data_IF_266991905865
#
_entry.id   IF_266991905865
#
_cell.length_a   1.000
_cell.length_b   1.000
_cell.length_c   1.000
_cell.angle_alpha   90.00
_cell.angle_beta   90.00
_cell.angle_gamma   90.00
#
_symmetry.space_group_name_H-M   'P 1'
#
loop_
_entity.id
_entity.type
_entity.pdbx_description
1 polymer ?
#
# COMPACT_ATOMS: atom_id res chain seq x y z
N UNK A 1 69.19 -28.60 -7.76
CA UNK A 1 67.64 -29.04 -6.54
C UNK A 1 66.89 -27.89 -6.72
N UNK A 2 65.94 -27.29 -7.10
CA UNK A 2 65.54 -25.36 -7.11
C UNK A 2 64.04 -25.60 -7.05
N UNK A 3 63.61 -26.85 -7.08
CA UNK A 3 62.41 -26.91 -6.88
C UNK A 3 61.21 -27.33 -6.10
N UNK A 4 62.29 -27.21 -4.69
CA UNK A 4 61.49 -28.09 -3.27
C UNK A 4 61.06 -26.93 -2.53
N UNK A 5 59.88 -26.70 -2.54
CA UNK A 5 58.75 -25.48 -2.24
C UNK A 5 59.14 -26.52 -0.63
N UNK A 6 58.84 -25.82 0.27
CA UNK A 6 58.91 -26.18 1.73
C UNK A 6 57.15 -26.46 2.13
N UNK A 7 56.64 -27.45 2.20
CA UNK A 7 55.56 -28.13 3.06
C UNK A 7 54.95 -27.14 3.80
N UNK A 8 55.66 -26.20 4.52
CA UNK A 8 55.15 -24.95 5.42
C UNK A 8 54.32 -23.34 3.87
N UNK A 9 55.36 -23.14 3.32
CA UNK A 9 54.79 -22.28 1.93
C UNK A 9 53.49 -22.71 1.37
N UNK A 10 54.19 -23.93 0.82
CA UNK A 10 52.67 -24.60 0.06
C UNK A 10 51.38 -24.03 1.04
N UNK A 11 51.41 -24.59 2.31
CA UNK A 11 50.13 -24.44 2.92
C UNK A 11 49.85 -22.71 2.79
N UNK A 12 50.92 -21.88 3.20
CA UNK A 12 50.64 -20.69 3.16
C UNK A 12 50.00 -20.16 1.80
N UNK A 13 50.68 -20.82 0.91
CA UNK A 13 50.22 -19.75 -0.42
C UNK A 13 48.88 -20.72 -0.65
N UNK A 14 48.33 -22.19 -0.49
CA UNK A 14 47.10 -22.44 -0.43
C UNK A 14 45.86 -21.61 0.67
N UNK A 15 46.55 -21.19 1.71
CA UNK A 15 45.51 -20.58 2.70
C UNK A 15 45.53 -19.21 1.51
N UNK A 16 46.33 -18.46 1.30
CA UNK A 16 45.67 -17.14 0.57
C UNK A 16 45.02 -17.49 -0.60
N UNK A 17 45.94 -18.60 -1.65
CA UNK A 17 44.77 -18.64 -2.36
C UNK A 17 43.56 -18.60 -2.55
N UNK A 18 42.54 -19.79 -0.97
CA UNK A 18 42.07 -19.59 -0.41
C UNK A 18 40.81 -18.84 -0.38
N UNK A 19 41.59 -17.33 0.24
CA UNK A 19 40.94 -16.16 0.52
C UNK A 19 41.03 -15.50 -0.48
N UNK A 20 41.78 -15.49 -1.23
CA UNK A 20 41.67 -15.09 -2.50
C UNK A 20 40.37 -15.20 -3.83
N UNK A 21 40.55 -16.58 -3.49
CA UNK A 21 38.86 -17.12 -4.32
C UNK A 21 37.82 -16.76 -3.35
N UNK A 22 37.97 -17.08 -2.18
CA UNK A 22 36.60 -16.73 -1.32
C UNK A 22 36.33 -14.63 -1.38
N UNK A 23 37.20 -14.33 -1.70
CA UNK A 23 36.77 -12.98 -1.27
C UNK A 23 36.16 -12.47 -2.77
N UNK A 24 36.77 -13.08 -4.19
CA UNK A 24 36.17 -12.79 -5.32
C UNK A 24 34.93 -13.77 -5.38
N UNK A 25 34.39 -14.69 -5.27
CA UNK A 25 33.31 -15.60 -5.12
C UNK A 25 32.13 -14.54 -4.38
N UNK A 26 32.42 -14.16 -2.99
CA UNK A 26 32.04 -13.27 -2.45
C UNK A 26 31.32 -11.88 -3.18
N UNK A 27 32.05 -11.06 -3.68
CA UNK A 27 32.25 -10.56 -4.68
C UNK A 27 31.45 -10.44 -6.01
N UNK A 28 31.28 -11.56 -6.21
CA UNK A 28 30.51 -11.84 -7.66
C UNK A 28 28.96 -12.44 -7.08
N UNK A 29 28.63 -12.70 -5.85
CA UNK A 29 27.86 -13.25 -4.90
C UNK A 29 26.99 -12.03 -4.93
N UNK A 30 27.92 -10.50 -4.50
CA UNK A 30 26.86 -9.30 -4.41
C UNK A 30 27.06 -8.88 -5.62
N UNK A 31 27.41 -9.21 -6.71
CA UNK A 31 26.89 -8.43 -7.99
C UNK A 31 25.82 -9.53 -8.78
N UNK A 32 25.68 -10.82 -8.01
CA UNK A 32 24.76 -11.63 -8.66
C UNK A 32 23.63 -11.47 -8.01
N UNK A 33 23.21 -10.55 -7.53
CA UNK A 33 22.09 -10.50 -6.78
C UNK A 33 20.38 -10.92 -7.51
N UNK A 34 19.81 -11.70 -7.32
CA UNK A 34 18.96 -12.05 -8.11
C UNK A 34 17.22 -11.95 -7.56
N UNK A 35 16.72 -11.16 -8.20
CA UNK A 35 15.10 -10.05 -7.56
C UNK A 35 14.31 -11.31 -7.74
N UNK A 36 13.59 -11.06 -6.84
CA UNK A 36 12.20 -11.96 -7.33
C UNK A 36 11.17 -11.41 -7.92
N UNK A 37 11.22 -9.76 -7.80
CA UNK A 37 9.97 -9.14 -8.49
C UNK A 37 10.62 -8.75 -9.73
N UNK A 38 10.37 -8.06 -10.59
CA UNK A 38 10.84 -7.42 -11.91
C UNK A 38 9.60 -5.78 -11.28
N UNK A 39 10.46 -4.81 -11.23
CA UNK A 39 10.16 -3.45 -11.26
C UNK A 39 8.71 -3.09 -12.00
N UNK A 40 9.30 -3.81 -13.74
CA UNK A 40 8.00 -3.22 -14.31
C UNK A 40 7.15 -4.45 -14.14
N UNK A 41 7.22 -5.53 -13.83
CA UNK A 41 6.13 -6.73 -13.57
C UNK A 41 4.66 -5.96 -12.40
N UNK A 42 5.64 -5.73 -11.54
CA UNK A 42 4.70 -5.34 -10.56
C UNK A 42 4.14 -4.20 -10.83
N UNK A 43 4.44 -3.69 -11.19
CA UNK A 43 3.71 -1.93 -12.10
C UNK A 43 2.69 -2.59 -12.81
N UNK A 44 2.83 -3.21 -13.99
CA UNK A 44 2.37 -3.40 -14.97
C UNK A 44 0.77 -4.07 -14.51
N UNK A 45 1.26 -5.24 -13.73
CA UNK A 45 -0.28 -6.18 -13.12
C UNK A 45 -0.57 -4.97 -12.46
N UNK A 46 -0.24 -3.95 -11.57
CA UNK A 46 -1.31 -3.20 -10.68
C UNK A 46 -2.05 -2.49 -11.81
N UNK A 47 -1.52 -1.79 -12.96
CA UNK A 47 -1.82 -1.00 -13.66
C UNK A 47 -3.18 -1.85 -15.11
N UNK A 48 -2.74 -2.93 -14.60
CA UNK A 48 -4.59 -3.42 -15.66
C UNK A 48 -5.39 -4.06 -14.92
N UNK A 49 -5.45 -3.48 -13.37
CA UNK A 49 -6.93 -3.80 -12.43
C UNK A 49 -6.97 -2.32 -12.12
N UNK A 50 -5.78 -1.13 -11.93
CA UNK A 50 -6.08 0.22 -12.20
C UNK A 50 -7.78 0.84 -12.91
N UNK A 51 -8.75 0.52 -12.17
CA UNK A 51 -9.87 0.97 -12.66
C UNK A 51 -11.02 0.26 -12.28
N UNK A 52 -10.69 -1.25 -11.61
CA UNK A 52 -11.42 -2.08 -10.58
C UNK A 52 -11.92 -1.15 -9.37
N UNK A 53 -13.09 -1.19 -8.47
CA UNK A 53 -12.62 -1.36 -7.53
C UNK A 53 -11.80 -1.88 -6.43
N UNK A 54 -11.44 -1.02 -5.55
CA UNK A 54 -9.91 -1.16 -5.27
C UNK A 54 -9.79 -2.41 -4.29
N UNK A 55 -10.75 -3.00 -3.47
CA UNK A 55 -11.01 -4.25 -2.85
C UNK A 55 -11.41 -5.60 -3.94
N UNK A 56 -11.16 -5.27 -4.71
CA UNK A 56 -11.38 -6.41 -6.25
C UNK A 56 -10.45 -6.09 -7.00
N UNK A 57 -9.57 -5.38 -6.88
CA UNK A 57 -8.19 -5.03 -7.77
C UNK A 57 -7.33 -5.56 -7.00
N UNK A 58 -7.06 -5.49 -5.54
CA UNK A 58 -6.66 -6.13 -4.58
C UNK A 58 -6.49 -7.59 -4.63
N UNK A 59 -7.89 -8.44 -4.58
CA UNK A 59 -8.12 -9.87 -4.09
C UNK A 59 -7.34 -10.35 -5.52
N UNK A 60 -7.85 -9.80 -6.66
CA UNK A 60 -7.10 -10.10 -8.06
C UNK A 60 -5.76 -10.02 -8.07
N UNK A 61 -5.35 -9.02 -7.64
CA UNK A 61 -3.31 -8.85 -7.71
C UNK A 61 -2.64 -9.92 -6.93
N UNK A 62 -3.59 -9.94 -5.62
CA UNK A 62 -3.07 -10.96 -4.70
C UNK A 62 -2.86 -12.28 -5.41
N UNK A 63 -4.18 -12.85 -5.95
CA UNK A 63 -4.25 -14.33 -6.45
C UNK A 63 -3.15 -14.34 -7.52
N UNK A 64 -3.00 -13.54 -8.72
CA UNK A 64 -1.91 -13.38 -9.91
C UNK A 64 -0.86 -12.94 -9.14
N UNK A 65 -0.55 -12.52 -8.09
CA UNK A 65 0.79 -12.78 -7.87
C UNK A 65 1.49 -13.93 -7.33
N UNK A 66 0.73 -14.45 -6.38
CA UNK A 66 0.94 -15.72 -5.85
C UNK A 66 0.63 -16.94 -6.81
N UNK A 67 0.48 -16.71 -8.04
CA UNK A 67 0.46 -17.58 -9.51
C UNK A 67 1.66 -17.08 -9.86
N UNK A 68 2.20 -16.00 -10.10
CA UNK A 68 3.34 -15.64 -10.93
C UNK A 68 4.57 -16.09 -9.73
N UNK A 69 4.58 -15.97 -8.86
CA UNK A 69 5.34 -16.10 -7.71
C UNK A 69 5.05 -16.89 -6.74
N UNK A 70 4.62 -18.03 -6.49
CA UNK A 70 4.55 -19.31 -5.55
C UNK A 70 5.43 -19.18 -4.50
N UNK A 71 4.88 -19.07 -3.60
CA UNK A 71 5.81 -19.20 -1.76
C UNK A 71 6.76 -18.01 -1.84
N UNK A 72 6.71 -16.75 -2.47
CA UNK A 72 6.68 -15.71 -2.35
C UNK A 72 5.87 -14.16 -1.85
N UNK A 73 4.51 -14.69 -1.52
CA UNK A 73 3.44 -14.08 -1.45
C UNK A 73 3.04 -14.98 -0.29
N UNK A 74 2.34 -13.87 1.11
CA UNK A 74 1.84 -14.21 2.74
C UNK A 74 0.77 -14.94 2.20
N UNK A 75 0.57 -16.15 2.92
CA UNK A 75 -1.08 -16.48 2.88
C UNK A 75 -1.99 -15.79 3.41
N UNK A 76 -2.99 -16.06 3.21
CA UNK A 76 -4.44 -15.45 3.91
C UNK A 76 -4.49 -14.89 5.35
N UNK A 77 -3.87 -15.87 6.19
CA UNK A 77 -3.99 -15.90 7.15
C UNK A 77 -3.09 -14.81 8.27
N UNK A 78 -1.75 -14.22 7.41
CA UNK A 78 -0.82 -13.65 7.96
C UNK A 78 -1.33 -11.93 7.07
N UNK A 79 -2.28 -12.04 6.16
CA UNK A 79 -2.27 -10.82 5.30
C UNK A 79 -3.04 -10.03 6.29
N UNK A 80 -2.72 -8.75 6.74
CA UNK A 80 -3.46 -7.82 7.95
C UNK A 80 -3.04 -6.55 7.02
N UNK A 81 -4.32 -5.64 7.61
CA UNK A 81 -3.97 -4.32 7.95
C UNK A 81 -3.57 -3.73 8.83
N UNK A 82 -2.67 -2.92 8.74
CA UNK A 82 -1.65 -2.21 9.70
C UNK A 82 -1.99 -0.53 9.59
N UNK A 83 -2.23 -0.12 10.55
CA UNK A 83 -1.95 1.47 10.41
C UNK A 83 -0.67 1.98 10.49
N UNK A 84 -0.03 2.59 9.57
CA UNK A 84 1.02 3.28 9.55
C UNK A 84 1.12 5.30 9.59
N UNK A 85 2.01 5.23 10.59
CA UNK A 85 2.16 6.57 10.87
C UNK A 85 3.62 6.87 10.73
N UNK A 86 3.94 8.25 9.62
CA UNK A 86 5.28 8.36 9.41
C UNK A 86 5.49 9.50 8.80
N UNK A 87 6.49 10.36 8.71
CA UNK A 87 6.67 11.73 8.30
C UNK A 87 5.30 12.44 8.16
N UNK A 88 4.57 12.57 9.43
CA UNK A 88 3.52 13.03 9.46
C UNK A 88 2.22 12.97 8.41
N UNK A 89 2.40 11.62 8.00
CA UNK A 89 0.93 11.31 7.22
C UNK A 89 0.49 10.08 7.76
N UNK A 90 -0.83 9.38 7.85
CA UNK A 90 -1.23 8.20 8.30
C UNK A 90 -1.55 7.80 6.81
N UNK A 91 -1.70 6.36 7.38
CA UNK A 91 -2.26 5.56 5.88
C UNK A 91 -2.75 4.11 7.10
N UNK A 92 -2.97 3.36 6.06
CA UNK A 92 -2.91 1.61 6.12
C UNK A 92 -2.32 0.46 4.93
N UNK A 93 -0.96 -0.13 5.74
CA UNK A 93 -0.67 -0.81 4.87
C UNK A 93 -0.69 -2.73 4.78
N UNK A 94 -1.46 -3.28 3.67
CA UNK A 94 -1.23 -4.79 3.83
C UNK A 94 0.27 -5.44 3.39
N UNK A 95 1.22 -6.19 4.08
CA UNK A 95 2.22 -6.57 3.75
C UNK A 95 2.32 -7.68 2.96
N UNK A 96 2.63 -8.27 1.54
CA UNK A 96 1.98 -8.74 0.89
C UNK A 96 3.49 -9.55 0.52
N UNK A 97 4.73 -9.25 0.20
CA UNK A 97 5.91 -9.88 0.61
C UNK A 97 7.08 -8.85 1.27
N UNK A 98 8.17 -9.36 2.00
CA UNK A 98 8.85 -9.15 2.08
C UNK A 98 10.13 -9.93 2.48
N UNK A 99 11.17 -9.47 2.48
CA UNK A 99 13.01 -10.01 2.33
C UNK A 99 14.04 -8.62 2.56
N UNK A 100 15.30 -9.32 2.48
CA UNK A 100 16.04 -8.22 3.05
C UNK A 100 16.38 -7.49 2.12
N UNK A 101 16.06 -6.91 0.67
CA UNK A 101 16.35 -6.34 -0.36
C UNK A 101 14.74 -6.16 -1.08
N UNK A 102 13.54 -6.47 -0.57
CA UNK A 102 12.81 -6.33 -1.39
C UNK A 102 11.50 -6.07 -0.57
N UNK A 103 10.66 -5.55 -1.01
CA UNK A 103 8.84 -5.72 -0.39
C UNK A 103 7.96 -5.00 -1.14
N UNK A 104 6.49 -5.57 -0.90
CA UNK A 104 5.85 -5.29 -1.87
C UNK A 104 4.32 -5.13 -0.86
N UNK A 105 4.17 -4.26 -0.79
CA UNK A 105 2.89 -4.09 -0.24
C UNK A 105 1.42 -3.26 -0.47
N UNK A 106 0.07 -3.37 -0.27
CA UNK A 106 -0.66 -2.62 -0.64
C UNK A 106 -0.88 -1.45 0.63
N UNK A 107 -0.74 -0.29 0.09
CA UNK A 107 -0.70 1.16 0.87
C UNK A 107 -2.02 1.75 0.37
N UNK A 108 -2.58 2.08 1.12
CA UNK A 108 -3.43 3.81 0.86
C UNK A 108 -4.48 4.64 2.33
N UNK A 109 -4.87 5.49 1.78
CA UNK A 109 -5.89 5.48 2.86
C UNK A 109 -7.52 5.98 2.75
N UNK A 110 -8.02 5.85 3.36
CA UNK A 110 -9.58 6.46 3.45
C UNK A 110 -10.15 7.70 3.46
N UNK A 111 -9.13 8.50 4.23
CA UNK A 111 -9.38 10.10 4.40
C UNK A 111 -8.52 10.89 3.93
N UNK A 112 -7.47 10.29 3.26
CA UNK A 112 -6.56 11.23 2.59
C UNK A 112 -5.48 11.66 3.92
N UNK A 113 -4.18 11.63 3.37
CA UNK A 113 -3.07 12.30 4.17
C UNK A 113 -2.33 13.40 3.66
N UNK A 114 -1.47 13.67 4.35
CA UNK A 114 -0.06 14.73 3.74
C UNK A 114 0.89 14.87 4.77
N UNK A 115 2.08 14.36 4.34
CA UNK A 115 3.46 14.53 4.92
C UNK A 115 4.89 14.42 3.82
N UNK A 116 5.76 14.05 4.90
CA UNK A 116 7.23 13.80 4.11
C UNK A 116 7.17 12.24 3.61
N UNK A 117 7.53 12.07 2.36
CA UNK A 117 7.65 10.47 2.10
C UNK A 117 8.68 10.30 2.67
N UNK A 118 10.11 10.88 3.09
CA UNK A 118 11.41 9.93 3.58
C UNK A 118 12.47 10.07 2.91
N UNK A 119 13.52 9.53 3.00
CA UNK A 119 13.91 9.45 2.41
C UNK A 119 15.28 8.28 2.69
N UNK A 120 14.85 7.25 1.71
CA UNK A 120 15.61 5.35 1.78
C UNK A 120 16.64 5.76 1.14
N UNK A 121 17.22 4.56 1.31
CA UNK A 121 18.42 3.71 0.26
C UNK A 121 17.92 2.81 0.04
N UNK A 122 16.40 2.87 -0.90
CA UNK A 122 15.84 2.03 -1.54
C UNK A 122 14.97 2.65 -2.60
N UNK A 123 14.80 2.29 -3.65
CA UNK A 123 14.26 2.43 -4.63
C UNK A 123 12.63 2.59 -4.52
N UNK A 124 11.55 3.37 -4.73
CA UNK A 124 10.24 2.88 -3.76
C UNK A 124 9.02 3.03 -5.63
N UNK A 125 8.66 2.60 -5.86
CA UNK A 125 8.02 2.15 -7.16
C UNK A 125 6.35 1.86 -6.61
N UNK A 126 5.31 3.30 -6.83
CA UNK A 126 4.16 3.24 -6.17
C UNK A 126 3.69 3.11 -7.50
N UNK A 127 2.68 2.48 -7.99
CA UNK A 127 1.45 2.02 -8.79
C UNK A 127 0.18 2.73 -8.24
N UNK A 128 -1.03 3.82 -9.01
CA UNK A 128 -1.54 3.91 -8.43
C UNK A 128 -2.92 3.02 -8.47
N UNK A 129 -3.89 2.50 -8.14
CA UNK A 129 -4.79 1.79 -8.28
C UNK A 129 -6.45 2.71 -8.33
N UNK A 130 -6.60 3.92 -7.36
CA UNK A 130 -7.56 4.31 -7.06
C UNK A 130 -7.07 6.09 -6.54
N UNK A 131 -7.61 6.61 -6.80
CA UNK A 131 -7.61 8.00 -5.74
C UNK A 131 -7.21 9.16 -6.89
N UNK A 132 -6.25 9.87 -5.83
CA UNK A 132 -5.11 11.07 -6.72
C UNK A 132 -4.24 11.17 -5.70
N UNK A 133 -2.69 10.86 -5.97
CA UNK A 133 -1.85 11.38 -5.82
C UNK A 133 -1.03 12.50 -6.18
N UNK A 134 -0.96 13.34 -4.88
CA UNK A 134 -0.04 14.43 -5.33
C UNK A 134 1.52 14.52 -4.33
N UNK A 135 2.57 14.71 -5.64
CA UNK A 135 3.67 14.76 -5.39
C UNK A 135 4.30 15.88 -5.72
N UNK A 136 5.46 16.96 -4.43
CA UNK A 136 6.45 17.95 -4.83
C UNK A 136 7.30 17.27 -4.19
N UNK A 137 8.15 17.85 -4.97
CA UNK A 137 9.69 17.43 -4.99
C UNK A 137 10.57 18.34 -4.75
N UNK A 138 11.64 18.08 -3.95
CA UNK A 138 12.92 18.68 -3.32
C UNK A 138 12.70 19.55 -4.28
N UNK A 139 13.22 21.32 -4.43
CA UNK A 139 14.04 21.88 -5.47
C UNK A 139 13.18 22.69 -6.34
N UNK A 140 11.83 22.07 -6.11
CA UNK A 140 10.79 22.51 -7.30
C UNK A 140 9.64 23.59 -6.46
N UNK A 141 8.98 24.29 -7.03
CA UNK A 141 8.07 25.22 -6.43
C UNK A 141 7.05 24.63 -7.14
N UNK A 142 6.39 23.48 -7.97
CA UNK A 142 4.86 23.01 -8.59
C UNK A 142 4.79 21.08 -7.48
N UNK A 143 3.45 21.39 -7.79
CA UNK A 143 3.39 19.79 -7.90
C UNK A 143 3.07 19.61 -8.86
N UNK A 144 3.18 17.92 -9.06
CA UNK A 144 2.80 16.24 -9.68
C UNK A 144 1.55 16.40 -9.45
N UNK A 145 0.66 16.01 -10.00
CA UNK A 145 -0.77 14.90 -9.82
C UNK A 145 -0.55 13.82 -10.38
N UNK A 146 -0.92 12.38 -9.64
CA UNK A 146 -0.95 11.36 -10.79
C UNK A 146 -2.28 10.68 -10.23
N UNK A 147 -3.25 9.81 -11.28
CA UNK A 147 -4.10 9.29 -11.25
C UNK A 147 -3.98 8.07 -11.22
N UNK A 148 -5.13 6.99 -11.34
CA UNK A 148 -5.12 5.42 -11.34
C UNK A 148 -4.13 5.32 -12.52
N UNK A 149 -3.03 3.94 -12.60
CA UNK A 149 -2.75 3.61 -13.91
C UNK A 149 -1.22 3.62 -13.70
N UNK A 150 -1.10 5.52 -13.31
CA UNK A 150 -0.08 6.52 -13.22
C UNK A 150 1.33 6.03 -12.31
N UNK A 151 2.20 6.50 -12.43
CA UNK A 151 3.40 6.07 -11.66
C UNK A 151 4.40 7.78 -11.39
N UNK A 152 4.33 8.33 -9.82
CA UNK A 152 5.07 8.58 -9.27
C UNK A 152 6.53 8.38 -10.07
N UNK A 153 7.48 9.19 -10.69
CA UNK A 153 8.83 8.94 -10.89
C UNK A 153 9.53 9.06 -9.73
N UNK A 154 9.57 8.34 -8.24
CA UNK A 154 10.77 8.54 -7.35
C UNK A 154 11.94 7.60 -7.69
N UNK A 155 13.16 8.63 -7.88
CA UNK A 155 13.87 8.14 -7.85
C UNK A 155 14.66 8.38 -6.35
N UNK A 156 15.35 7.28 -5.72
CA UNK A 156 16.06 7.64 -4.76
C UNK A 156 17.59 8.15 -5.18
N UNK A 157 18.08 9.09 -3.96
CA UNK A 157 17.55 9.40 -2.86
C UNK A 157 16.59 10.86 -2.85
N UNK A 158 15.89 11.30 -3.54
CA UNK A 158 15.12 12.98 -3.39
C UNK A 158 14.20 12.72 -2.46
N UNK A 159 14.50 13.31 -1.58
CA UNK A 159 13.19 13.65 -0.74
C UNK A 159 11.48 14.53 -1.47
N UNK A 160 10.65 14.09 -0.59
CA UNK A 160 9.17 14.82 -1.57
C UNK A 160 8.31 14.93 -0.41
N UNK A 161 7.65 16.25 -0.27
CA UNK A 161 6.10 16.23 -0.11
C UNK A 161 5.16 15.49 -0.78
N UNK A 162 4.27 14.58 0.32
CA UNK A 162 3.38 13.57 -0.82
C UNK A 162 1.89 14.34 -0.03
N UNK A 163 0.76 14.24 -0.70
CA UNK A 163 -0.42 14.00 -0.68
C UNK A 163 -1.26 12.48 -1.07
N UNK A 164 -1.86 12.22 -0.37
CA UNK A 164 -2.89 11.21 -1.47
C UNK A 164 -4.01 12.26 -0.95
N UNK A 165 -5.41 11.92 -1.95
CA UNK A 165 -6.67 12.37 -2.03
C UNK A 165 -7.30 11.75 -2.56
N UNK A 166 -8.81 11.75 -1.66
CA UNK A 166 -9.80 11.29 -2.76
C UNK A 166 -10.10 11.85 -3.42
N UNK A 167 -10.24 11.27 -5.16
CA UNK A 167 -10.92 11.69 -6.28
C UNK A 167 -12.39 12.45 -5.75
N UNK A 168 -12.89 13.63 -6.18
CA UNK A 168 -14.16 14.17 -6.40
C UNK A 168 -14.60 13.54 -7.28
N UNK A 169 -15.44 12.78 -7.41
CA UNK A 169 -16.46 12.64 -8.22
C UNK A 169 -17.16 13.51 -8.93
N UNK A 170 -16.30 14.56 -9.84
CA UNK A 170 -17.31 15.68 -10.52
C UNK A 170 -18.37 15.20 -10.97
N UNK A 171 -19.54 15.13 -10.27
CA UNK A 171 -21.49 15.24 -10.48
C UNK A 171 -21.09 15.46 -12.47
N UNK A 172 -20.85 15.06 -13.52
CA UNK A 172 -20.88 15.19 -14.46
C UNK A 172 -22.49 15.65 -14.53
N UNK A 173 -23.10 16.69 -14.42
CA UNK A 173 -24.03 17.31 -15.01
C UNK A 173 -24.35 17.04 -16.32
N UNK A 174 -25.03 15.46 -16.25
CA UNK A 174 -26.20 14.99 -17.61
C UNK A 174 -27.37 16.42 -17.93
N UNK A 175 -26.90 17.53 -18.75
CA UNK A 175 -27.25 17.73 -19.36
C UNK A 175 -28.35 17.20 -20.60
N UNK A 176 -29.65 16.69 -20.39
CA UNK A 176 -30.24 16.26 -21.58
C UNK A 176 -31.03 15.22 -21.40
N UNK A 177 -32.46 15.89 -21.70
CA UNK A 177 -33.58 14.89 -21.57
C UNK A 177 -34.45 14.25 -20.48
N UNK A 178 -35.58 14.03 -20.42
CA UNK A 178 -37.08 14.64 -21.03
C UNK A 178 -37.76 14.42 -19.84
N UNK A 179 -39.13 15.45 -20.13
CA UNK A 179 -40.17 15.69 -19.39
C UNK A 179 -41.02 14.72 -18.86
N UNK A 180 -41.56 15.21 -17.79
CA UNK A 180 -42.17 14.15 -16.97
C UNK A 180 -42.73 15.03 -15.78
N UNK A 181 -43.68 15.82 -16.18
CA UNK A 181 -44.45 16.45 -15.37
C UNK A 181 -45.64 15.16 -14.27
N UNK A 182 -45.55 15.43 -12.68
CA UNK A 182 -46.04 14.69 -11.92
C UNK A 182 -45.67 15.81 -10.88
N UNK A 183 -47.00 17.11 -10.40
CA UNK A 183 -47.50 17.85 -9.88
C UNK A 183 -47.89 17.47 -8.64
N UNK A 184 -47.56 17.16 -7.46
CA UNK A 184 -48.59 16.40 -6.46
C UNK A 184 -48.45 17.34 -5.25
N UNK A 185 -49.44 17.88 -4.65
CA UNK A 185 -50.22 18.81 -3.71
C UNK A 185 -49.60 18.89 -2.33
N UNK A 186 -49.12 20.00 -1.55
CA UNK A 186 -49.45 20.20 -0.18
C UNK A 186 -50.51 20.13 0.38
N UNK A 187 -50.43 18.92 1.42
CA UNK A 187 -51.51 18.80 2.52
C UNK A 187 -50.46 17.79 3.91
N UNK A 188 -50.70 18.05 5.45
CA UNK A 188 -51.22 18.45 5.83
C UNK A 188 -51.81 18.02 6.91
N UNK A 189 -51.94 18.02 8.56
CA UNK A 189 -52.11 16.89 9.41
C UNK A 189 -51.70 15.61 9.42
N UNK A 190 -51.33 14.70 10.06
CA UNK A 190 -51.63 15.05 11.51
C UNK A 190 -50.62 14.21 12.45
N UNK A 191 -50.67 14.38 14.06
CA UNK A 191 -50.05 13.28 14.42
C UNK A 191 -50.73 12.60 15.50
N UNK A 192 -50.14 11.46 15.99
CA UNK A 192 -50.75 10.33 16.88
C UNK A 192 -50.38 11.06 17.90
N UNK A 193 -50.95 10.79 19.03
CA UNK A 193 -50.63 11.18 20.67
C UNK A 193 -50.24 9.81 21.39
N UNK A 194 -49.58 9.76 22.36
CA UNK A 194 -49.61 9.12 23.95
C UNK A 194 -48.46 9.03 24.81
N UNK A 195 -49.01 10.08 25.47
CA UNK A 195 -48.44 9.94 27.28
C UNK A 195 -48.71 8.42 28.13
N UNK A 196 -47.28 8.37 28.50
CA UNK A 196 -47.83 8.35 29.75
C UNK A 196 -46.68 7.44 30.82
N UNK A 197 -45.90 7.99 31.88
CA UNK A 197 -45.51 7.34 32.69
C UNK A 197 -43.76 7.37 32.76
N UNK A 198 -42.85 7.91 33.87
CA UNK A 198 -41.37 8.07 33.82
C UNK A 198 -41.51 6.59 34.93
N UNK A 199 -39.94 6.69 34.95
CA UNK A 199 -39.27 6.57 36.77
C UNK A 199 -37.55 6.67 36.08
N UNK A 200 -36.96 7.25 37.09
CA UNK A 200 -36.04 7.27 37.15
C UNK A 200 -35.14 6.41 38.07
N UNK A 201 -34.46 5.72 38.04
CA UNK A 201 -33.52 4.79 38.52
C UNK A 201 -32.26 4.74 38.14
N UNK A 202 -30.83 5.63 39.27
CA UNK A 202 -29.44 5.54 39.24
C UNK A 202 -28.82 3.85 38.91
N UNK A 203 -27.32 4.01 38.75
CA UNK A 203 -26.90 2.97 38.10
C UNK A 203 -26.63 2.23 38.35
N UNK A 204 -26.98 0.59 38.17
CA UNK A 204 -26.58 -0.86 38.45
C UNK A 204 -25.40 -1.19 37.91
N UNK A 205 -24.08 -1.44 38.61
CA UNK A 205 -23.15 -1.95 37.65
C UNK A 205 -23.69 -3.24 36.95
N UNK A 206 -23.25 -3.59 35.22
CA UNK A 206 -23.02 -4.30 35.15
C UNK A 206 -21.85 -4.72 35.01
N UNK A 207 -21.22 -6.43 35.22
CA UNK A 207 -19.94 -6.74 34.61
C UNK A 207 -19.69 -6.71 33.28
N UNK A 208 -18.83 -6.18 33.24
CA UNK A 208 -18.21 -6.23 32.01
C UNK A 208 -18.28 -7.53 30.78
N UNK A 209 -18.97 -7.68 29.50
CA UNK A 209 -18.69 -8.25 28.66
C UNK A 209 -17.41 -8.00 27.65
N UNK A 210 -16.54 -9.17 28.30
CA UNK A 210 -15.21 -9.09 27.56
C UNK A 210 -15.59 -9.08 25.93
N UNK A 211 -15.24 -7.92 25.13
CA UNK A 211 -15.18 -7.59 23.93
C UNK A 211 -14.59 -6.61 23.61
N UNK A 212 -14.34 -6.53 22.32
CA UNK A 212 -14.48 -6.24 21.11
C UNK A 212 -13.94 -7.13 20.23
N UNK A 213 -14.43 -8.17 19.89
CA UNK A 213 -13.40 -8.87 18.25
C UNK A 213 -13.33 -7.37 17.70
N UNK A 214 -12.49 -7.54 16.77
CA UNK A 214 -12.11 -6.29 15.96
C UNK A 214 -12.19 -7.08 14.89
N UNK A 215 -13.35 -7.03 14.45
CA UNK A 215 -13.88 -6.84 13.34
C UNK A 215 -15.74 -6.09 12.54
N UNK A 216 -14.91 -4.70 12.71
CA UNK A 216 -15.78 -3.98 12.07
C UNK A 216 -16.28 -4.17 10.65
N UNK A 217 -17.33 -4.52 9.98
CA UNK A 217 -17.40 -4.75 8.60
C UNK A 217 -16.62 -3.59 7.38
N UNK A 218 -16.93 -4.21 6.41
CA UNK A 218 -16.41 -3.13 5.63
C UNK A 218 -16.27 -1.71 5.98
N UNK A 219 -15.14 -0.94 5.72
CA UNK A 219 -15.36 0.56 5.41
C UNK A 219 -16.02 0.71 4.17
N UNK A 220 -17.58 1.78 4.40
CA UNK A 220 -18.53 2.18 3.75
C UNK A 220 -18.05 2.86 2.27
N UNK A 221 -18.00 1.81 1.04
CA UNK A 221 -17.83 2.42 -0.41
C UNK A 221 -17.66 3.90 -0.80
N UNK A 222 -16.43 4.47 -0.07
CA UNK A 222 -15.93 5.95 -0.21
C UNK A 222 -14.54 6.06 -0.84
N UNK A 223 -14.85 6.51 -1.92
CA UNK A 223 -13.23 6.77 -2.70
C UNK A 223 -11.72 7.15 -1.94
N UNK A 224 -11.15 6.15 -1.74
CA UNK A 224 -10.09 6.10 -1.08
C UNK A 224 -8.64 6.05 -2.22
N UNK A 225 -7.62 6.95 -1.46
CA UNK A 225 -6.48 6.45 -2.45
C UNK A 225 -5.64 5.46 -2.22
N UNK A 226 -5.55 4.26 -3.08
CA UNK A 226 -5.02 3.34 -3.06
C UNK A 226 -3.66 2.81 -4.19
N UNK A 227 -2.83 2.53 -3.06
CA UNK A 227 -1.44 2.15 -4.18
C UNK A 227 -0.62 0.46 -3.98
N UNK A 228 -0.03 -0.04 -5.10
CA UNK A 228 0.36 -0.94 -4.71
C UNK A 228 2.10 -0.68 -4.79
#
# INVERSE_FOLDING_TARGET
>A
MQWAMGRRWAWVALLLAAVAVLTQVVWLWLGAQSFVFQREEIAQLARQYAGLDHEQAFSKLIVELRRLHPGHVLPDEELQWVFVNAGGWMGAMCLLHASLSEYVLLFGTALGSRGHSGRYWAEISDTIISGTFHQWREGTTKSEVFYPGSRPRDRSPQSSQRSARRQKRTAGTQSGQSRGRAAWEAGGAERPPWRHRGQRAAPGRQPFPRGPAWYQGPPQQGDCAWKL
#
